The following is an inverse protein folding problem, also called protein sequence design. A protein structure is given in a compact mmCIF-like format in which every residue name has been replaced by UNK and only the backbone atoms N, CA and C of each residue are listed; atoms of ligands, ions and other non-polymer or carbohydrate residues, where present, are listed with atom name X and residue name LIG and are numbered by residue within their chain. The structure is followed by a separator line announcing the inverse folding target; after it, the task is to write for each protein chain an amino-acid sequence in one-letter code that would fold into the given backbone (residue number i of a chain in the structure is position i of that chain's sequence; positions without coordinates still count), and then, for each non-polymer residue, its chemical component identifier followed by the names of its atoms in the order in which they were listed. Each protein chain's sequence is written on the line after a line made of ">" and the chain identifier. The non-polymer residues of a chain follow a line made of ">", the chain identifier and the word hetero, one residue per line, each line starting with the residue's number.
data_IF_604707690596
#
_entry.id   IF_604707690596
#
_cell.length_a   1.000
_cell.length_b   1.000
_cell.length_c   1.000
_cell.angle_alpha   90.00
_cell.angle_beta   90.00
_cell.angle_gamma   90.00
#
_symmetry.space_group_name_H-M   'P 1'
#
loop_
_entity.id
_entity.type
_entity.pdbx_description
1 polymer ?
#
# COMPACT_ATOMS: atom_id res chain seq x y z
N UNK A 1 7.91 -0.27 13.87
CA UNK A 1 8.88 -1.54 13.89
C UNK A 1 7.48 -2.83 14.51
N UNK A 2 7.57 -3.62 14.18
CA UNK A 2 6.78 -4.62 14.96
C UNK A 2 8.24 -5.82 14.87
N UNK A 3 7.95 -6.83 15.99
CA UNK A 3 8.68 -7.52 16.20
C UNK A 3 8.42 -8.58 17.24
N UNK A 4 8.76 -10.15 16.93
CA UNK A 4 8.93 -11.52 17.61
C UNK A 4 10.14 -11.82 17.98
N UNK A 5 10.07 -13.02 18.57
CA UNK A 5 11.06 -13.90 18.98
C UNK A 5 12.09 -14.05 17.50
N UNK A 6 11.53 -14.04 15.98
CA UNK A 6 11.88 -14.43 14.78
C UNK A 6 11.98 -13.61 13.73
N UNK A 7 10.74 -12.90 13.67
CA UNK A 7 10.66 -12.18 12.92
C UNK A 7 10.62 -10.74 13.22
N UNK A 8 10.95 -9.90 12.58
CA UNK A 8 10.70 -8.11 12.53
C UNK A 8 10.07 -7.37 11.36
N UNK A 9 9.76 -6.40 11.04
CA UNK A 9 9.77 -5.49 10.39
C UNK A 9 9.31 -4.46 10.83
N UNK A 10 10.37 -3.36 9.85
CA UNK A 10 10.00 -1.81 9.98
C UNK A 10 8.65 -1.56 8.65
N UNK A 11 7.92 -0.79 8.89
CA UNK A 11 7.36 -0.13 7.80
C UNK A 11 6.69 1.37 7.49
N UNK A 12 7.20 2.51 6.98
CA UNK A 12 7.20 3.68 6.37
C UNK A 12 5.79 4.07 5.50
N UNK A 13 5.07 4.68 5.12
CA UNK A 13 4.00 5.11 4.30
C UNK A 13 4.57 6.84 3.94
N UNK A 14 4.36 6.69 2.79
CA UNK A 14 4.47 8.26 2.24
C UNK A 14 4.17 8.45 0.62
N UNK A 15 3.42 9.76 0.56
CA UNK A 15 3.19 10.42 -0.65
C UNK A 15 4.37 10.39 -1.70
N UNK A 16 4.33 10.37 -2.99
CA UNK A 16 5.11 10.87 -4.01
C UNK A 16 4.70 12.33 -4.30
N UNK A 17 5.65 13.12 -4.13
CA UNK A 17 4.97 14.35 -4.57
C UNK A 17 4.54 14.48 -5.88
N UNK A 18 3.48 15.56 -6.09
CA UNK A 18 3.56 15.40 -7.63
C UNK A 18 3.02 14.66 -8.68
N UNK A 19 2.67 13.46 -7.74
CA UNK A 19 1.86 12.18 -8.30
C UNK A 19 0.71 11.95 -7.54
N UNK A 20 -0.14 10.77 -8.09
CA UNK A 20 -1.12 9.96 -7.46
C UNK A 20 -0.47 8.56 -7.19
N UNK A 21 0.31 8.63 -6.38
CA UNK A 21 1.16 7.82 -5.56
C UNK A 21 1.41 7.35 -4.43
N UNK A 22 1.35 6.20 -3.47
CA UNK A 22 1.62 6.33 -2.53
C UNK A 22 2.68 5.25 -2.40
N UNK A 23 3.86 5.06 -1.47
CA UNK A 23 4.50 4.27 -1.22
C UNK A 23 5.12 3.90 -0.27
N UNK A 24 5.28 2.64 0.10
CA UNK A 24 5.08 2.12 1.02
C UNK A 24 6.15 0.85 1.11
N UNK A 25 7.48 1.37 2.18
CA UNK A 25 8.47 0.55 1.97
C UNK A 25 8.31 -0.43 3.41
N UNK A 26 9.02 -1.36 3.35
CA UNK A 26 9.28 -2.71 4.55
C UNK A 26 10.87 -2.66 4.59
N UNK A 27 11.55 -3.12 5.94
CA UNK A 27 12.31 -3.27 5.71
C UNK A 27 12.27 -5.11 7.29
N UNK A 28 12.14 -5.98 5.77
CA UNK A 28 11.82 -7.54 7.05
C UNK A 28 12.66 -8.22 7.14
N UNK A 29 13.31 -8.53 8.29
CA UNK A 29 14.40 -9.43 8.81
C UNK A 29 13.99 -10.29 9.37
N UNK A 30 14.19 -11.69 9.18
CA UNK A 30 13.99 -13.02 9.50
C UNK A 30 15.11 -13.66 10.32
N UNK A 31 15.09 -14.15 11.73
CA UNK A 31 15.94 -14.82 12.74
C UNK A 31 16.49 -15.63 12.20
N UNK A 32 16.36 -17.06 12.76
CA UNK A 32 17.03 -18.06 13.13
C UNK A 32 16.56 -18.80 12.01
N UNK A 33 15.11 -18.93 11.72
CA UNK A 33 14.49 -19.56 10.51
C UNK A 33 13.80 -19.06 9.24
N UNK A 34 13.53 -19.26 8.69
CA UNK A 34 12.57 -18.93 7.31
C UNK A 34 11.49 -18.53 7.88
N UNK A 35 10.93 -17.77 7.21
CA UNK A 35 9.84 -16.52 7.08
C UNK A 35 8.90 -16.69 5.86
N UNK A 36 7.51 -16.07 5.77
CA UNK A 36 6.81 -16.08 4.81
C UNK A 36 6.41 -14.85 4.91
N UNK A 37 6.28 -13.06 4.87
CA UNK A 37 5.49 -12.42 5.17
C UNK A 37 4.24 -11.97 4.20
N UNK A 38 2.88 -11.79 4.75
CA UNK A 38 1.68 -12.14 3.70
C UNK A 38 1.13 -10.97 3.96
N UNK A 39 0.75 -9.77 3.15
CA UNK A 39 0.20 -9.08 3.42
C UNK A 39 -0.76 -8.82 2.47
N UNK A 40 -2.05 -8.34 3.02
CA UNK A 40 -3.73 -8.40 2.11
C UNK A 40 -3.94 -7.02 1.56
N UNK A 41 -4.00 -6.77 0.78
CA UNK A 41 -3.97 -5.16 0.47
C UNK A 41 -5.78 -4.94 0.49
N UNK A 42 -6.13 -3.75 1.29
CA UNK A 42 -7.53 -3.50 0.81
C UNK A 42 -7.75 -2.12 0.33
N UNK A 43 -8.36 -2.76 -0.50
CA UNK A 43 -8.93 -1.33 -1.60
C UNK A 43 -10.42 -0.98 -1.48
N UNK A 44 -10.56 -0.03 -2.17
CA UNK A 44 -11.86 0.66 -2.12
C UNK A 44 -11.87 2.00 -3.17
N UNK A 45 -13.08 2.04 -3.58
CA UNK A 45 -13.44 3.39 -4.56
C UNK A 45 -14.84 3.44 -4.26
N UNK A 46 -15.04 4.62 -3.77
CA UNK A 46 -16.12 5.11 -3.24
C UNK A 46 -16.15 7.14 -3.34
N UNK A 47 -17.20 7.54 -3.63
CA UNK A 47 -17.26 8.61 -2.46
C UNK A 47 -16.80 8.87 -1.56
N UNK A 48 -16.13 10.47 -0.97
CA UNK A 48 -15.73 10.19 0.34
C UNK A 48 -17.30 10.35 1.59
N UNK A 49 -18.41 10.56 1.27
CA UNK A 49 -19.43 10.45 1.99
C UNK A 49 -19.76 9.35 1.99
N UNK A 50 -19.48 8.07 1.25
CA UNK A 50 -20.12 7.09 0.56
C UNK A 50 -19.99 5.51 1.91
N UNK A 51 -20.31 4.80 1.61
CA UNK A 51 -20.09 3.64 2.09
C UNK A 51 -20.25 2.45 1.13
N UNK A 52 -19.23 1.91 1.19
CA UNK A 52 -18.78 0.71 0.23
C UNK A 52 -19.49 -0.89 0.37
N UNK A 53 -20.47 -1.08 -0.66
CA UNK A 53 -21.03 -2.42 -0.33
C UNK A 53 -20.16 -3.88 -1.33
N UNK A 54 -20.24 -4.76 -1.09
CA UNK A 54 -19.76 -6.00 -2.10
C UNK A 54 -20.73 -5.89 -3.87
N UNK A 55 -21.96 -4.61 -3.88
CA UNK A 55 -22.50 -4.49 -4.97
C UNK A 55 -21.85 -3.29 -5.40
N UNK A 56 -21.27 -2.39 -4.68
CA UNK A 56 -21.21 -1.24 -5.18
C UNK A 56 -19.40 -0.91 -5.38
N UNK A 57 -18.97 -2.14 -4.84
CA UNK A 57 -17.44 -2.04 -4.51
C UNK A 57 -16.43 -3.30 -5.61
N UNK A 58 -16.86 -3.38 -6.96
CA UNK A 58 -16.51 -3.80 -8.35
C UNK A 58 -15.47 -3.67 -9.29
N UNK A 59 -14.95 -4.42 -9.44
CA UNK A 59 -13.62 -4.35 -10.49
C UNK A 59 -13.43 -5.46 -11.17
N UNK A 60 -12.59 -5.27 -12.36
CA UNK A 60 -11.76 -6.06 -13.43
C UNK A 60 -10.75 -6.07 -12.72
N UNK A 61 -10.16 -7.18 -12.44
CA UNK A 61 -8.65 -7.28 -11.97
C UNK A 61 -7.80 -8.24 -12.83
N UNK A 62 -6.48 -7.87 -13.32
CA UNK A 62 -5.49 -8.76 -13.88
C UNK A 62 -3.93 -8.31 -13.25
N UNK A 63 -3.47 -9.33 -13.51
CA UNK A 63 -1.71 -9.26 -12.88
C UNK A 63 -0.79 -9.67 -14.17
N UNK A 64 0.29 -8.72 -14.16
CA UNK A 64 1.16 -8.03 -15.37
C UNK A 64 2.15 -8.15 -14.08
N UNK A 65 3.43 -9.14 -14.45
CA UNK A 65 4.52 -8.80 -14.02
C UNK A 65 4.66 -8.96 -12.61
N UNK A 66 4.90 -7.73 -11.81
CA UNK A 66 4.89 -7.29 -10.45
C UNK A 66 3.70 -6.37 -10.19
N UNK A 67 2.75 -6.25 -10.91
CA UNK A 67 1.68 -5.20 -10.45
C UNK A 67 0.36 -5.94 -10.61
N UNK A 68 -0.50 -5.74 -9.50
CA UNK A 68 -1.72 -6.14 -9.70
C UNK A 68 -2.85 -5.04 -9.92
N UNK A 69 -3.64 -4.81 -11.30
CA UNK A 69 -4.13 -3.94 -11.39
C UNK A 69 -5.46 -4.20 -11.14
N UNK A 70 -6.63 -3.23 -10.69
CA UNK A 70 -8.05 -2.94 -10.31
C UNK A 70 -8.91 -2.08 -11.40
N UNK A 71 -9.54 -2.46 -12.34
CA UNK A 71 -10.44 -1.24 -12.87
C UNK A 71 -11.84 -0.96 -12.47
N UNK A 72 -12.48 0.05 -12.35
CA UNK A 72 -13.21 0.25 -11.58
C UNK A 72 -14.63 -0.08 -12.45
N UNK A 73 -15.57 -1.26 -11.68
CA UNK A 73 -16.44 -0.68 -12.81
C UNK A 73 -17.73 0.48 -13.56
N UNK A 74 -17.46 1.31 -12.54
CA UNK A 74 -18.33 2.44 -12.54
C UNK A 74 -16.98 3.33 -13.20
N UNK A 75 -15.52 3.17 -13.65
CA UNK A 75 -14.60 4.41 -14.50
C UNK A 75 -13.73 3.47 -15.49
N UNK A 76 -14.23 3.18 -16.30
CA UNK A 76 -12.99 2.23 -17.26
C UNK A 76 -11.98 2.95 -17.62
N UNK A 77 -11.68 4.02 -17.49
CA UNK A 77 -10.69 4.64 -18.28
C UNK A 77 -10.03 4.69 -17.04
N UNK A 78 -9.65 4.36 -16.10
CA UNK A 78 -8.81 4.40 -14.94
C UNK A 78 -8.21 2.94 -14.31
N UNK A 79 -7.12 2.77 -13.86
CA UNK A 79 -6.90 1.58 -13.31
C UNK A 79 -5.84 1.86 -11.65
N UNK A 80 -6.29 1.23 -10.80
CA UNK A 80 -5.44 1.32 -9.18
C UNK A 80 -4.68 -0.03 -9.48
N UNK A 81 -3.69 0.48 -9.23
CA UNK A 81 -2.30 -0.01 -9.70
C UNK A 81 -1.22 -0.41 -8.07
N UNK A 82 -1.15 -1.92 -7.84
CA UNK A 82 -0.52 -2.20 -6.64
C UNK A 82 0.32 -3.10 -7.43
N UNK A 83 1.72 -2.28 -7.03
CA UNK A 83 2.98 -2.42 -7.64
C UNK A 83 3.68 -3.21 -6.39
N UNK A 84 4.92 -4.12 -6.49
CA UNK A 84 5.76 -4.91 -5.62
C UNK A 84 7.29 -5.10 -6.19
N UNK A 85 8.05 -4.57 -5.46
CA UNK A 85 9.22 -5.04 -5.85
C UNK A 85 9.44 -6.46 -5.51
N UNK A 86 8.93 -7.34 -5.25
CA UNK A 86 9.28 -8.60 -4.98
C UNK A 86 7.60 -9.52 -4.52
N UNK A 87 7.74 -10.62 -3.92
CA UNK A 87 7.20 -11.53 -3.95
C UNK A 87 5.94 -12.28 -4.83
N UNK A 88 4.88 -12.87 -4.33
CA UNK A 88 4.25 -13.15 -5.72
C UNK A 88 2.50 -13.19 -4.97
N UNK A 89 2.06 -12.73 -6.00
CA UNK A 89 0.42 -12.48 -5.61
C UNK A 89 -0.73 -13.96 -6.09
N UNK A 90 -1.64 -13.78 -4.79
CA UNK A 90 -2.11 -15.16 -4.75
C UNK A 90 -3.76 -15.03 -4.94
N UNK A 91 -4.13 -15.55 -5.19
CA UNK A 91 -6.18 -14.64 -5.34
C UNK A 91 -6.39 -15.25 -3.76
N UNK A 92 -7.61 -14.77 -3.41
CA UNK A 92 -8.15 -15.03 -2.15
C UNK A 92 -9.55 -16.06 -2.49
N UNK A 93 -9.79 -17.02 -1.65
CA UNK A 93 -11.26 -17.18 -1.94
C UNK A 93 -12.42 -16.04 -1.23
N UNK A 94 -12.42 -15.28 0.00
CA UNK A 94 -12.90 -14.27 0.48
C UNK A 94 -12.29 -13.11 -0.07
N UNK A 95 -13.02 -12.38 -1.25
CA UNK A 95 -12.64 -10.78 -2.09
C UNK A 95 -13.28 -9.95 -1.14
N UNK A 96 -14.12 -9.84 0.17
CA UNK A 96 -14.64 -9.07 0.84
C UNK A 96 -14.16 -9.03 2.07
N UNK A 97 -13.88 -8.07 2.78
CA UNK A 97 -14.30 -7.63 4.17
C UNK A 97 -14.84 -6.44 4.12
N UNK A 98 -16.15 -7.07 5.43
CA UNK A 98 -17.62 -6.34 5.23
C UNK A 98 -17.85 -5.66 6.77
N UNK A 99 -16.98 -6.15 7.77
CA UNK A 99 -16.95 -5.70 9.20
C UNK A 99 -16.01 -4.54 9.44
N UNK A 100 -15.36 -4.34 8.51
CA UNK A 100 -14.20 -3.10 9.07
C UNK A 100 -14.78 -1.92 9.29
N UNK A 101 -14.38 -1.38 10.79
CA UNK A 101 -15.28 -0.74 11.41
C UNK A 101 -14.09 0.51 11.42
N UNK A 102 -14.29 1.77 10.86
CA UNK A 102 -13.15 3.20 11.14
C UNK A 102 -13.57 3.79 12.23
N UNK A 103 -12.90 4.02 13.40
CA UNK A 103 -13.08 4.92 14.57
C UNK A 103 -13.30 6.16 14.44
N UNK A 104 -12.79 6.55 13.33
CA UNK A 104 -13.03 7.83 12.50
C UNK A 104 -13.99 7.90 12.19
N UNK A 105 -15.02 7.10 11.67
CA UNK A 105 -16.11 7.30 11.03
C UNK A 105 -17.19 7.16 12.24
N UNK A 106 -17.01 6.06 13.06
CA UNK A 106 -17.77 6.26 14.01
C UNK A 106 -18.07 7.78 15.22
N UNK A 107 -16.33 8.25 15.08
CA UNK A 107 -16.35 9.65 15.87
C UNK A 107 -17.06 10.83 15.45
N UNK A 108 -17.63 10.59 14.25
CA UNK A 108 -18.09 11.54 13.00
C UNK A 108 -19.61 10.90 12.96
N UNK A 109 -20.44 10.33 13.73
CA UNK A 109 -21.44 9.98 14.15
C UNK A 109 -22.08 9.19 12.53
N UNK A 110 -21.41 8.60 11.75
CA UNK A 110 -21.75 7.35 10.92
C UNK A 110 -21.52 6.13 11.56
N UNK A 111 -22.10 5.33 11.09
CA UNK A 111 -22.27 3.91 11.68
C UNK A 111 -20.59 3.05 11.20
N UNK A 112 -19.77 3.78 10.96
CA UNK A 112 -18.93 3.27 10.48
C UNK A 112 -18.12 2.19 10.11
N UNK A 113 -18.91 0.99 9.66
CA UNK A 113 -19.04 -0.04 8.86
C UNK A 113 -18.90 0.66 7.12
N UNK A 114 -17.61 -0.29 6.90
CA UNK A 114 -17.33 -0.19 5.38
C UNK A 114 -16.92 -1.62 5.08
N UNK A 115 -16.74 -1.43 4.00
CA UNK A 115 -16.43 -2.80 2.50
C UNK A 115 -15.02 -2.35 2.41
N UNK A 116 -14.30 -3.32 2.13
CA UNK A 116 -12.97 -3.51 0.81
C UNK A 116 -13.02 -4.71 0.57
N UNK A 117 -12.69 -4.47 -0.79
CA UNK A 117 -12.23 -5.45 -1.67
C UNK A 117 -10.38 -6.26 -1.61
N UNK A 118 -10.68 -7.13 -1.77
CA UNK A 118 -9.23 -7.76 -0.89
C UNK A 118 -9.15 -9.26 -1.58
N UNK A 119 -8.68 -8.91 -3.05
CA UNK A 119 -8.84 -9.98 -3.80
C UNK A 119 -7.82 -10.78 -3.77
N UNK A 120 -6.39 -10.39 -3.29
CA UNK A 120 -5.21 -11.06 -3.54
C UNK A 120 -4.23 -10.71 -2.25
N UNK A 121 -3.25 -11.65 -1.87
CA UNK A 121 -2.34 -11.81 -0.65
C UNK A 121 -1.39 -11.30 -1.74
N UNK A 122 -0.21 -10.82 -1.20
CA UNK A 122 1.04 -10.91 -1.55
C UNK A 122 1.86 -11.79 -0.72
N UNK A 123 2.80 -12.69 -1.19
CA UNK A 123 3.48 -13.40 -0.18
C UNK A 123 5.07 -13.29 -0.75
N UNK A 124 5.75 -12.87 0.12
CA UNK A 124 7.29 -12.32 0.51
C UNK A 124 8.17 -13.50 1.03
N UNK A 125 8.92 -14.42 0.36
CA UNK A 125 9.79 -15.15 1.11
C UNK A 125 10.77 -14.25 1.92
N UNK A 126 11.13 -14.50 3.28
CA UNK A 126 12.49 -13.87 4.11
C UNK A 126 13.35 -15.16 4.61
N UNK A 127 14.21 -15.44 3.96
CA UNK A 127 15.40 -16.66 3.74
C UNK A 127 15.65 -16.49 5.89
N UNK A 128 15.81 -17.22 6.61
CA UNK A 128 17.08 -17.01 8.04
C UNK A 128 17.97 -16.30 7.85
N UNK A 129 18.00 -15.58 8.82
CA UNK A 129 19.17 -14.73 8.81
C UNK A 129 19.58 -13.84 8.31
N UNK A 130 18.14 -13.13 7.13
CA UNK A 130 18.46 -12.22 6.27
C UNK A 130 17.59 -10.67 6.59
N UNK A 131 18.00 -10.25 6.05
CA UNK A 131 16.89 -8.49 5.79
C UNK A 131 16.94 -8.29 4.16
N UNK A 132 15.32 -8.29 3.76
CA UNK A 132 14.76 -7.75 2.51
C UNK A 132 14.42 -6.48 2.69
N UNK A 133 14.76 -5.30 1.73
CA UNK A 133 13.79 -4.27 1.51
C UNK A 133 12.95 -4.20 0.28
N UNK A 134 11.80 -3.94 0.50
CA UNK A 134 10.59 -4.11 0.06
C UNK A 134 10.15 -2.95 -0.29
N UNK A 135 9.76 -2.11 -1.90
CA UNK A 135 8.95 -1.71 -1.88
C UNK A 135 7.28 -1.66 -2.33
N UNK A 136 6.56 -0.99 -2.34
CA UNK A 136 5.59 -1.35 -2.73
C UNK A 136 4.70 0.42 -3.36
N UNK A 137 4.56 0.39 -4.01
CA UNK A 137 3.98 1.38 -4.56
C UNK A 137 2.34 1.25 -5.14
N UNK A 138 1.33 2.26 -4.74
CA UNK A 138 -0.08 2.20 -5.33
C UNK A 138 0.19 3.07 -6.03
N UNK A 139 -0.78 3.54 -7.23
CA UNK A 139 -1.17 4.45 -7.41
C UNK A 139 -2.26 3.96 -8.32
N UNK A 140 -3.22 5.07 -8.68
CA UNK A 140 -4.01 5.52 -9.70
C UNK A 140 -3.91 6.39 -11.05
N UNK A 141 -4.34 6.09 -12.05
CA UNK A 141 -3.97 6.28 -13.46
C UNK A 141 -4.45 5.98 -14.53
N UNK A 142 -4.58 6.50 -16.09
CA UNK A 142 -4.65 6.14 -17.04
C UNK A 142 -4.86 4.45 -17.20
N UNK A 143 -5.80 3.80 -17.37
CA UNK A 143 -6.10 2.02 -17.97
C UNK A 143 -5.11 1.25 -18.72
N UNK A 144 -4.43 2.35 -19.77
CA UNK A 144 -3.91 2.01 -20.47
C UNK A 144 -2.16 2.04 -19.96
N UNK A 145 -1.96 2.65 -18.72
CA UNK A 145 -0.59 2.76 -18.47
C UNK A 145 0.04 2.01 -18.43
N UNK A 146 1.05 1.51 -18.58
CA UNK A 146 1.86 0.10 -18.21
C UNK A 146 3.09 0.96 -17.73
N UNK A 147 3.17 1.31 -15.86
CA UNK A 147 4.55 1.76 -14.74
C UNK A 147 5.64 1.00 -14.96
N UNK A 148 6.53 1.88 -15.41
CA UNK A 148 7.86 1.15 -15.13
C UNK A 148 8.08 0.20 -13.53
N UNK A 149 8.76 -1.38 -13.79
CA UNK A 149 9.01 -2.20 -12.96
C UNK A 149 9.67 -1.35 -11.25
N UNK A 150 8.92 -1.94 -10.00
CA UNK A 150 9.83 -1.54 -8.99
C UNK A 150 10.32 -1.99 -8.58
N UNK A 151 11.76 -1.21 -8.27
CA UNK A 151 13.11 -1.21 -7.83
C UNK A 151 12.68 -1.84 -5.82
N UNK A 152 13.43 -2.68 -5.05
CA UNK A 152 13.28 -2.86 -3.51
C UNK A 152 13.75 -1.52 -2.81
N UNK A 153 14.35 -0.85 -3.16
CA UNK A 153 14.29 0.72 -2.81
C UNK A 153 14.37 1.61 -3.23
N UNK A 154 13.34 1.58 -3.91
CA UNK A 154 12.06 2.70 -4.57
C UNK A 154 11.09 3.64 -3.25
N UNK A 155 10.76 3.01 -2.66
CA UNK A 155 9.82 3.68 -1.49
C UNK A 155 10.50 4.04 -0.53
N UNK A 156 12.06 3.74 -0.43
CA UNK A 156 12.75 4.19 0.73
C UNK A 156 13.16 5.44 0.07
N UNK A 157 13.79 5.71 -1.23
CA UNK A 157 13.79 7.18 -1.61
C UNK A 157 13.05 8.02 -1.65
N UNK A 158 11.56 7.76 -2.05
CA UNK A 158 10.59 8.66 -2.06
C UNK A 158 10.43 9.10 -0.69
N UNK A 159 10.76 8.61 0.34
CA UNK A 159 10.75 8.94 1.67
C UNK A 159 11.83 9.69 1.97
N UNK A 160 12.83 9.26 1.49
CA UNK A 160 13.82 9.76 1.59
C UNK A 160 14.17 11.44 0.92
N UNK A 161 13.57 11.97 -0.31
CA UNK A 161 13.45 12.79 -0.93
C UNK A 161 12.23 13.55 -0.05
N UNK A 162 11.04 12.94 0.25
CA UNK A 162 10.17 13.85 1.09
C UNK A 162 10.93 14.35 2.49
N UNK A 163 11.34 13.68 2.75
CA UNK A 163 12.27 13.67 4.43
C UNK A 163 13.13 15.50 3.88
N UNK A 164 13.77 15.01 2.93
CA UNK A 164 14.76 16.41 2.68
C UNK A 164 14.06 17.50 1.96
N UNK A 165 12.83 17.39 1.43
CA UNK A 165 12.28 18.17 1.37
C UNK A 165 11.52 19.24 2.42
N UNK A 166 10.93 18.00 3.32
CA UNK A 166 10.58 18.72 4.86
C UNK A 166 11.72 19.75 5.20
N UNK A 167 12.70 18.90 5.34
CA UNK A 167 13.59 20.02 6.25
C UNK A 167 13.81 21.00 5.24
N UNK A 168 14.00 21.49 4.21
CA UNK A 168 14.33 22.39 3.48
C UNK A 168 12.99 23.76 3.61
N UNK A 169 11.81 22.81 3.44
CA UNK A 169 10.78 23.89 3.64
C UNK A 169 10.87 24.45 4.98
N UNK A 170 11.38 24.06 6.40
CA UNK A 170 11.61 23.72 7.36
C UNK A 170 12.61 25.14 7.67
N UNK A 171 13.82 24.82 7.09
CA UNK A 171 14.79 26.21 7.17
C UNK A 171 14.45 27.06 6.17
N UNK A 172 13.66 27.36 5.59
CA UNK A 172 13.05 28.23 4.50
C UNK A 172 12.30 29.27 5.64
N UNK A 173 11.34 28.46 6.12
CA UNK A 173 10.21 29.27 6.93
C UNK A 173 11.24 29.56 8.62
N UNK A 174 12.15 29.66 8.76
CA UNK A 174 12.78 29.85 9.70
C UNK A 174 12.37 29.19 11.10
N UNK A 175 11.73 27.83 11.33
CA UNK A 175 12.03 27.13 12.38
C UNK A 175 12.61 26.70 13.03
N UNK A 176 13.53 26.43 12.41
CA UNK A 176 14.90 25.59 12.98
C UNK A 176 16.03 26.29 13.88
N UNK A 177 15.57 27.79 14.10
CA UNK A 177 16.22 28.38 14.88
C UNK A 177 15.26 28.90 16.35
N UNK A 178 14.42 28.30 16.74
CA UNK A 178 13.92 28.21 18.07
C UNK A 178 13.77 26.89 18.63
N UNK A 179 14.94 25.80 18.35
CA UNK A 179 15.17 24.51 19.27
C UNK A 179 16.45 24.27 19.64
#
# INVERSE_FOLDING_TARGET
>A
TYETDNFSFEKHITLKRNANVCAVSYELTAGDNDCTFTLTPLFNYREHSESSTPDTLRFDTFTEDRTFYLVPEKNKDIAIRFQTSEGTFSERETVYDIDMQLQIEVDLETDGLDCHYCPVDLSIAVPANTTKKVSILCSIGDVNERPAPVSGTEAFSILEENARCHAELFEKAGYLSLI
#
